data_IF_901083280619
#
_entry.id   IF_901083280619
#
_cell.length_a   1.000
_cell.length_b   1.000
_cell.length_c   1.000
_cell.angle_alpha   90.00
_cell.angle_beta   90.00
_cell.angle_gamma   90.00
#
_symmetry.space_group_name_H-M   'P 1'
#
loop_
_entity.id
_entity.type
_entity.pdbx_description
1 polymer ?
#
# COMPACT_ATOMS: atom_id res chain seq x y z
N UNK A 1 20.25 -20.31 -45.54
CA UNK A 1 18.74 -19.78 -46.02
C UNK A 1 18.31 -20.76 -45.11
N UNK A 2 18.66 -21.85 -44.17
CA UNK A 2 17.57 -22.25 -43.37
C UNK A 2 17.50 -21.65 -42.37
N UNK A 3 18.52 -20.93 -41.67
CA UNK A 3 18.60 -20.48 -40.57
C UNK A 3 17.80 -19.09 -40.17
N UNK A 4 17.85 -18.62 -41.05
CA UNK A 4 17.03 -16.91 -41.59
C UNK A 4 15.47 -17.22 -41.74
N UNK A 5 15.04 -18.66 -41.88
CA UNK A 5 13.47 -18.96 -42.44
C UNK A 5 13.42 -19.38 -40.56
N UNK A 6 14.01 -19.89 -40.20
CA UNK A 6 13.88 -20.62 -38.57
C UNK A 6 13.46 -19.18 -37.39
N UNK A 7 14.49 -18.20 -37.41
CA UNK A 7 13.71 -17.23 -37.06
C UNK A 7 12.86 -16.38 -37.53
N UNK A 8 12.28 -15.91 -38.91
CA UNK A 8 11.11 -15.57 -39.07
C UNK A 8 9.95 -16.32 -38.32
N UNK A 9 10.10 -17.37 -38.47
CA UNK A 9 9.06 -18.51 -37.50
C UNK A 9 8.67 -18.52 -36.49
N UNK A 10 10.03 -18.23 -35.76
CA UNK A 10 10.11 -18.19 -34.26
C UNK A 10 9.11 -16.64 -33.79
N UNK A 11 10.00 -15.27 -34.92
CA UNK A 11 9.37 -14.18 -34.75
C UNK A 11 7.87 -14.42 -34.60
N UNK A 12 7.03 -14.78 -35.46
CA UNK A 12 5.31 -15.45 -35.79
C UNK A 12 4.82 -15.69 -34.70
N UNK A 13 5.78 -17.20 -34.27
CA UNK A 13 5.30 -17.22 -33.17
C UNK A 13 5.45 -16.72 -31.31
N UNK A 14 6.31 -15.50 -31.43
CA UNK A 14 7.00 -15.01 -30.60
C UNK A 14 5.17 -13.87 -30.46
N UNK A 15 5.18 -13.05 -31.66
CA UNK A 15 4.29 -12.10 -31.72
C UNK A 15 2.88 -12.58 -31.56
N UNK A 16 2.61 -13.79 -31.76
CA UNK A 16 1.08 -14.22 -31.73
C UNK A 16 0.90 -14.59 -30.30
N UNK A 17 1.84 -15.52 -29.49
CA UNK A 17 2.10 -15.40 -28.33
C UNK A 17 1.84 -14.19 -26.93
N UNK A 18 2.90 -13.01 -27.55
CA UNK A 18 2.45 -12.06 -27.15
C UNK A 18 1.13 -11.10 -27.18
N UNK A 19 0.61 -11.46 -28.23
CA UNK A 19 -0.76 -10.82 -28.52
C UNK A 19 -1.86 -10.90 -28.21
N UNK A 20 -1.95 -12.85 -27.69
CA UNK A 20 -2.54 -13.46 -26.86
C UNK A 20 -2.48 -13.21 -25.43
N UNK A 21 -1.28 -12.80 -24.59
CA UNK A 21 -1.14 -12.05 -23.21
C UNK A 21 -1.58 -10.80 -23.22
N UNK A 22 -1.70 -10.05 -24.38
CA UNK A 22 -2.32 -8.61 -24.14
C UNK A 22 -3.77 -8.90 -24.20
N UNK A 23 -4.63 -9.78 -24.84
CA UNK A 23 -5.69 -9.53 -25.03
C UNK A 23 -5.95 -10.23 -22.94
N UNK A 24 -5.56 -11.29 -22.26
CA UNK A 24 -5.63 -11.77 -21.00
C UNK A 24 -5.49 -10.82 -20.16
N UNK A 25 -4.61 -9.43 -20.51
CA UNK A 25 -4.27 -8.57 -19.78
C UNK A 25 -5.50 -7.55 -19.84
N UNK A 26 -6.05 -7.14 -21.00
CA UNK A 26 -7.12 -6.65 -20.65
C UNK A 26 -8.29 -6.41 -20.45
N UNK A 27 -8.38 -8.28 -20.55
CA UNK A 27 -9.95 -8.51 -19.62
C UNK A 27 -9.46 -8.79 -18.72
N UNK A 28 -8.08 -9.15 -17.96
CA UNK A 28 -7.90 -8.78 -17.04
C UNK A 28 -8.45 -7.56 -15.61
N UNK A 29 -7.72 -6.56 -16.35
CA UNK A 29 -7.69 -4.91 -16.36
C UNK A 29 -9.16 -4.52 -16.35
N UNK A 30 -10.13 -5.37 -16.89
CA UNK A 30 -11.92 -5.10 -17.15
C UNK A 30 -12.45 -5.47 -16.21
N UNK A 31 -12.16 -6.80 -15.78
CA UNK A 31 -12.62 -7.55 -14.73
C UNK A 31 -12.55 -6.71 -13.18
N UNK A 32 -10.97 -6.34 -12.88
CA UNK A 32 -10.71 -5.71 -12.10
C UNK A 32 -11.66 -4.32 -11.94
N UNK A 33 -11.75 -3.38 -13.03
CA UNK A 33 -12.71 -2.10 -12.85
C UNK A 33 -14.00 -2.78 -12.80
N UNK A 34 -14.85 -3.75 -12.96
CA UNK A 34 -15.82 -3.99 -12.92
C UNK A 34 -16.02 -4.38 -11.08
N UNK A 35 -14.82 -5.10 -10.89
CA UNK A 35 -15.21 -5.50 -9.32
C UNK A 35 -14.83 -4.24 -8.49
N UNK A 36 -13.96 -3.59 -8.80
CA UNK A 36 -14.22 -2.23 -8.24
C UNK A 36 -15.41 -1.29 -7.82
N UNK A 37 -16.14 -1.41 -9.06
CA UNK A 37 -17.32 -0.46 -8.96
C UNK A 37 -18.40 -1.86 -7.79
N UNK A 38 -17.93 -2.86 -8.30
CA UNK A 38 -19.39 -3.94 -7.09
C UNK A 38 -18.64 -3.24 -5.92
N UNK A 39 -17.47 -3.21 -5.23
CA UNK A 39 -17.14 -3.45 -4.26
C UNK A 39 -17.69 -1.81 -3.68
N UNK A 40 -17.39 -0.41 -4.68
CA UNK A 40 -18.10 0.55 -4.17
C UNK A 40 -19.43 0.47 -3.84
N UNK A 41 -20.21 0.15 -4.75
CA UNK A 41 -21.63 -0.48 -4.88
C UNK A 41 -21.87 -0.69 -3.17
N UNK A 42 -21.14 -2.48 -3.13
CA UNK A 42 -21.32 -2.77 -1.71
C UNK A 42 -21.17 -1.95 -0.45
N UNK A 43 -19.81 -1.14 -0.83
CA UNK A 43 -19.88 0.18 0.11
C UNK A 43 -20.70 0.93 0.43
N UNK A 44 -21.16 1.40 -0.60
CA UNK A 44 -22.69 2.76 -0.27
C UNK A 44 -23.98 1.65 0.10
N UNK A 45 -24.01 0.58 0.08
CA UNK A 45 -25.11 -0.29 0.76
C UNK A 45 -25.33 -0.35 2.10
N UNK A 46 -23.70 -0.83 2.43
CA UNK A 46 -23.70 -0.81 3.45
C UNK A 46 -23.75 0.39 4.74
N UNK A 47 -23.35 1.18 3.95
CA UNK A 47 -23.32 2.51 4.86
C UNK A 47 -24.77 2.96 5.02
N UNK A 48 -25.65 2.58 4.11
CA UNK A 48 -27.08 2.63 4.18
C UNK A 48 -27.73 1.66 5.42
N UNK A 49 -27.38 0.65 4.92
CA UNK A 49 -27.73 -0.32 6.25
C UNK A 49 -27.14 0.10 7.69
N UNK A 50 -26.03 0.20 7.81
CA UNK A 50 -25.61 0.82 9.01
C UNK A 50 -26.48 2.13 9.68
N UNK A 51 -26.87 2.84 8.66
CA UNK A 51 -27.55 4.23 9.23
C UNK A 51 -29.24 3.79 9.56
N UNK A 52 -29.87 2.44 8.78
CA UNK A 52 -30.94 1.92 9.44
C UNK A 52 -30.87 1.35 10.47
N UNK A 53 -29.54 0.79 11.12
CA UNK A 53 -29.68 -0.12 12.22
C UNK A 53 -29.92 0.46 13.86
N UNK A 54 -29.83 0.23 15.14
CA UNK A 54 -29.43 0.74 16.19
C UNK A 54 -27.99 0.94 15.99
N UNK A 55 -27.33 1.79 17.64
CA UNK A 55 -26.43 1.38 17.55
C UNK A 55 -25.70 0.54 18.22
N UNK A 56 -24.43 -0.20 17.70
CA UNK A 56 -23.88 -1.26 18.04
C UNK A 56 -24.40 -2.90 17.19
N UNK A 57 -25.60 -2.41 17.00
CA UNK A 57 -26.10 -4.03 15.78
C UNK A 57 -25.49 -3.78 14.64
N UNK A 58 -24.96 -3.22 13.71
CA UNK A 58 -24.67 -2.93 12.31
C UNK A 58 -23.62 -4.36 12.46
N UNK A 59 -22.43 -4.53 13.11
CA UNK A 59 -21.69 -6.25 13.28
C UNK A 59 -22.22 -7.50 13.00
N UNK A 60 -23.03 -7.72 14.67
CA UNK A 60 -23.75 -8.66 14.16
C UNK A 60 -24.73 -9.09 12.97
N UNK A 61 -25.46 -7.98 12.64
CA UNK A 61 -26.14 -7.49 11.22
C UNK A 61 -25.17 -8.59 10.17
N UNK A 62 -23.86 -7.81 10.05
CA UNK A 62 -23.13 -8.33 8.99
C UNK A 62 -22.83 -9.76 8.94
N UNK A 63 -22.46 -10.25 10.27
CA UNK A 63 -21.98 -11.59 10.70
C UNK A 63 -23.09 -13.24 10.19
N UNK A 64 -24.34 -12.10 10.62
CA UNK A 64 -26.02 -13.04 10.10
C UNK A 64 -26.29 -13.17 8.66
N UNK A 65 -25.88 -11.85 8.17
CA UNK A 65 -26.63 -11.54 6.47
C UNK A 65 -25.53 -11.46 5.48
N UNK A 66 -24.58 -11.53 5.85
CA UNK A 66 -23.44 -11.39 4.76
C UNK A 66 -22.55 -12.55 4.86
N UNK A 67 -21.46 -12.68 3.39
CA UNK A 67 -20.62 -13.96 3.20
C UNK A 67 -19.15 -13.28 3.78
N UNK A 68 -19.15 -12.56 4.24
CA UNK A 68 -17.78 -11.50 4.59
C UNK A 68 -17.49 -11.12 5.92
N UNK A 69 -16.09 -11.20 6.23
CA UNK A 69 -15.81 -10.31 7.53
C UNK A 69 -16.22 -9.19 7.80
N UNK A 70 -16.19 -8.99 8.71
CA UNK A 70 -16.88 -7.51 9.66
C UNK A 70 -15.61 -6.91 9.06
N UNK A 71 -14.10 -6.96 8.58
CA UNK A 71 -13.29 -6.25 7.99
C UNK A 71 -13.00 -6.00 7.09
N UNK A 72 -13.58 -6.84 5.96
CA UNK A 72 -14.47 -6.80 4.25
C UNK A 72 -14.71 -5.34 4.72
N UNK A 73 -16.27 -5.75 5.44
CA UNK A 73 -17.24 -4.91 5.46
C UNK A 73 -16.62 -3.42 5.41
N UNK A 74 -15.97 -3.07 6.53
CA UNK A 74 -15.38 -1.82 6.88
C UNK A 74 -14.27 -1.55 5.51
N UNK A 75 -13.67 -2.07 4.72
CA UNK A 75 -13.08 -1.99 3.76
C UNK A 75 -13.66 -1.26 2.50
N UNK A 76 -14.59 -1.55 1.98
CA UNK A 76 -16.01 -2.02 1.47
C UNK A 76 -16.51 -0.14 1.57
N UNK A 77 -17.09 -0.25 2.76
CA UNK A 77 -17.49 1.20 3.00
C UNK A 77 -16.38 2.43 3.35
N UNK A 78 -14.80 1.90 3.19
CA UNK A 78 -14.60 2.79 3.21
C UNK A 78 -13.55 3.14 1.85
N UNK A 79 -13.81 2.31 0.47
CA UNK A 79 -13.66 2.70 -1.05
C UNK A 79 -14.70 3.56 -1.03
N UNK A 80 -16.33 3.55 -0.85
CA UNK A 80 -17.08 4.01 -0.92
C UNK A 80 -17.35 5.66 -0.26
N UNK A 81 -16.93 5.91 0.93
CA UNK A 81 -16.87 7.08 1.09
C UNK A 81 -15.54 7.60 0.91
N UNK A 82 -14.18 7.12 0.07
CA UNK A 82 -13.31 7.93 -0.53
C UNK A 82 -13.46 7.86 -1.86
N UNK A 83 -14.42 7.27 -2.44
CA UNK A 83 -14.75 7.38 -4.17
C UNK A 83 -13.62 8.11 -4.89
N UNK A 84 -14.46 9.39 -4.30
CA UNK A 84 -13.74 10.69 -5.44
C UNK A 84 -12.45 11.19 -4.92
N UNK A 85 -11.74 11.09 -4.33
CA UNK A 85 -10.91 10.81 -3.63
C UNK A 85 -9.62 9.80 -4.14
N UNK A 86 -10.17 8.46 -4.56
CA UNK A 86 -9.50 7.44 -4.81
C UNK A 86 -9.04 8.06 -6.61
N UNK A 87 -10.16 8.18 -7.11
CA UNK A 87 -10.30 8.48 -8.93
C UNK A 87 -8.96 9.81 -8.99
N UNK A 88 -9.80 11.01 -7.99
CA UNK A 88 -8.65 12.27 -8.22
C UNK A 88 -6.98 11.69 -7.66
N UNK A 89 -6.77 10.83 -7.13
CA UNK A 89 -5.33 10.17 -6.66
C UNK A 89 -4.85 9.15 -7.55
N UNK A 90 -5.78 8.77 -8.29
CA UNK A 90 -5.46 8.34 -9.64
C UNK A 90 -4.95 8.65 -10.80
N UNK A 91 -5.76 9.49 -10.97
CA UNK A 91 -5.69 10.82 -11.96
C UNK A 91 -4.44 11.58 -11.58
N UNK A 92 -4.16 11.88 -10.84
CA UNK A 92 -2.88 12.73 -10.39
C UNK A 92 -1.53 11.34 -10.41
N UNK A 93 -1.98 10.50 -10.54
CA UNK A 93 -0.50 9.66 -10.61
C UNK A 93 -0.31 9.08 -12.11
N UNK A 94 -0.78 9.15 -12.53
CA UNK A 94 -1.03 8.72 -14.26
C UNK A 94 -1.17 9.95 -15.08
N UNK A 95 -0.58 10.93 -15.27
CA UNK A 95 -0.99 12.21 -16.11
C UNK A 95 -0.56 11.85 -17.57
N UNK A 96 -0.10 10.54 -18.04
CA UNK A 96 0.29 10.89 -19.53
C UNK A 96 -0.59 9.39 -19.71
N UNK A 97 -2.18 9.16 -19.53
CA UNK A 97 -2.78 8.43 -20.40
C UNK A 97 -3.54 9.51 -21.13
N UNK A 98 -2.93 10.21 -22.07
CA UNK A 98 -3.37 10.57 -23.35
C UNK A 98 -3.77 9.91 -24.32
N UNK A 99 -3.46 8.60 -24.64
CA UNK A 99 -3.52 7.51 -25.21
C UNK A 99 -4.28 6.34 -24.41
N UNK A 100 -5.90 6.69 -24.21
CA UNK A 100 -6.85 5.09 -24.52
C UNK A 100 -7.90 5.70 -23.95
N UNK A 101 -8.74 5.84 -24.87
CA UNK A 101 -10.41 6.26 -24.57
C UNK A 101 -10.84 6.32 -23.28
N UNK A 102 -10.76 5.21 -22.28
CA UNK A 102 -11.30 4.26 -21.19
C UNK A 102 -10.18 4.59 -20.24
N UNK A 103 -9.64 5.57 -19.33
CA UNK A 103 -9.03 5.68 -18.24
C UNK A 103 -9.48 4.42 -17.24
N UNK A 104 -8.69 3.59 -16.95
CA UNK A 104 -8.56 2.50 -16.28
C UNK A 104 -8.59 2.90 -14.35
N UNK A 105 -9.64 2.08 -13.96
CA UNK A 105 -9.75 2.37 -12.36
C UNK A 105 -8.60 1.71 -12.01
N UNK A 106 -8.06 2.30 -11.11
CA UNK A 106 -7.12 1.56 -10.12
C UNK A 106 -7.80 0.05 -9.59
N UNK A 107 -6.86 -0.72 -8.96
CA UNK A 107 -6.68 -2.09 -8.92
C UNK A 107 -7.26 -1.62 -7.31
N UNK A 108 -7.82 -3.24 -6.64
CA UNK A 108 -8.71 -2.74 -5.19
C UNK A 108 -7.01 -2.30 -4.14
N UNK A 109 -6.34 -2.77 -4.20
CA UNK A 109 -4.94 -2.49 -3.56
C UNK A 109 -4.93 -1.21 -3.61
N UNK A 110 -4.74 -0.55 -4.96
CA UNK A 110 -4.39 0.75 -5.05
C UNK A 110 -5.22 1.99 -4.99
N UNK A 111 -6.44 1.22 -4.63
CA UNK A 111 -8.06 2.06 -3.95
C UNK A 111 -8.03 2.22 -2.81
N UNK A 112 -7.45 0.92 -2.21
CA UNK A 112 -7.51 0.94 -0.58
C UNK A 112 -5.93 1.69 -0.21
N UNK A 113 -5.14 1.33 -0.79
CA UNK A 113 -3.52 2.16 -0.05
C UNK A 113 -3.96 3.86 -0.80
N UNK A 114 -4.82 4.22 -1.34
CA UNK A 114 -4.96 5.66 -1.92
C UNK A 114 -6.22 6.23 -0.37
N UNK A 115 -7.62 5.45 -0.53
CA UNK A 115 -8.21 5.55 0.58
C UNK A 115 -7.21 5.92 1.95
N UNK A 116 -6.64 4.82 2.30
CA UNK A 116 -5.56 4.69 3.43
C UNK A 116 -4.74 5.80 3.57
N UNK A 117 -4.03 6.33 2.42
CA UNK A 117 -3.11 7.87 2.43
C UNK A 117 -4.19 9.05 2.77
N UNK A 118 -4.37 9.32 4.01
CA UNK A 118 -4.95 10.35 4.51
C UNK A 118 -4.15 11.23 4.21
N UNK A 119 -4.31 12.54 3.56
CA UNK A 119 -3.88 13.47 4.07
C UNK A 119 -3.41 14.14 5.74
N UNK A 120 -2.03 14.43 5.89
CA UNK A 120 -1.75 14.27 6.76
C UNK A 120 -2.60 16.26 7.41
N UNK A 121 -3.77 15.98 8.33
CA UNK A 121 -4.41 17.11 8.70
C UNK A 121 -3.33 18.01 9.01
N UNK A 122 -2.88 19.20 8.03
CA UNK A 122 -1.73 20.04 8.49
C UNK A 122 -2.88 20.41 10.32
N UNK A 123 -2.29 20.27 10.98
CA UNK A 123 -2.61 20.22 12.27
C UNK A 123 -2.38 22.03 12.60
N UNK A 124 -3.54 22.83 12.67
CA UNK A 124 -3.07 24.14 12.71
C UNK A 124 -3.28 24.32 14.70
N UNK A 125 -1.93 25.06 14.82
CA UNK A 125 -1.46 25.75 15.57
C UNK A 125 -0.25 24.98 16.66
N UNK A 126 0.80 25.00 16.64
CA UNK A 126 1.44 24.36 17.41
C UNK A 126 0.97 24.80 18.81
N UNK A 127 0.85 24.26 19.44
CA UNK A 127 0.97 23.97 20.86
C UNK A 127 2.60 23.84 21.17
N UNK A 128 2.87 24.80 22.30
CA UNK A 128 4.56 24.91 22.18
C UNK A 128 4.78 23.41 23.24
N UNK A 129 5.63 22.96 23.03
CA UNK A 129 6.04 21.60 23.08
C UNK A 129 7.07 21.76 23.87
N UNK A 130 7.26 21.26 24.84
CA UNK A 130 9.04 21.38 25.75
C UNK A 130 9.04 20.13 25.70
N UNK A 131 10.80 19.92 25.65
CA UNK A 131 10.90 19.01 25.37
C UNK A 131 12.49 18.95 26.28
N UNK A 132 13.04 18.09 27.08
CA UNK A 132 14.57 17.99 27.56
C UNK A 132 15.49 17.10 26.58
N UNK A 133 16.74 18.00 26.81
CA UNK A 133 17.64 17.25 25.65
C UNK A 133 18.17 16.40 26.44
N UNK A 134 18.55 14.74 25.62
CA UNK A 134 19.53 13.97 26.26
C UNK A 134 20.61 13.39 25.55
N UNK A 135 20.86 14.34 24.36
CA UNK A 135 22.08 14.10 23.83
C UNK A 135 23.14 14.55 24.37
N UNK A 136 23.81 13.98 25.12
CA UNK A 136 25.40 14.15 26.21
C UNK A 136 25.90 15.23 25.48
N UNK A 137 26.24 15.34 23.88
CA UNK A 137 27.23 15.83 23.25
C UNK A 137 26.97 17.04 22.90
N UNK A 138 25.46 17.54 23.21
CA UNK A 138 25.10 19.04 23.39
C UNK A 138 24.84 19.49 23.80
N UNK A 139 25.57 21.11 23.57
CA UNK A 139 26.02 22.03 24.42
C UNK A 139 24.62 22.15 25.73
N UNK A 140 23.39 22.32 25.00
CA UNK A 140 21.99 22.33 26.36
C UNK A 140 21.50 20.68 26.47
N UNK A 141 22.47 19.99 27.13
CA UNK A 141 22.27 18.33 27.63
C UNK A 141 21.59 19.04 28.66
N UNK A 142 20.28 18.04 29.37
CA UNK A 142 19.37 18.22 30.05
C UNK A 142 18.65 19.31 30.87
N UNK A 143 18.67 20.43 29.62
CA UNK A 143 17.52 21.56 29.37
C UNK A 143 16.78 21.30 28.57
N UNK A 144 15.63 22.09 29.14
CA UNK A 144 14.17 22.39 28.16
C UNK A 144 14.47 23.36 27.46
N UNK A 145 13.64 22.78 26.27
CA UNK A 145 14.12 23.36 24.74
C UNK A 145 12.47 23.74 24.24
N UNK A 146 11.94 24.37 23.66
CA UNK A 146 10.46 24.94 23.51
C UNK A 146 10.27 24.53 21.94
N UNK A 147 9.90 24.10 21.16
CA UNK A 147 9.55 23.63 19.78
C UNK A 147 8.93 24.74 19.24
N UNK A 148 9.89 25.24 17.83
CA UNK A 148 9.50 26.15 17.02
C UNK A 148 8.55 26.06 15.83
N UNK A 149 9.60 24.71 15.67
CA UNK A 149 9.24 24.61 14.12
C UNK A 149 9.45 22.91 13.89
N UNK A 150 9.00 22.28 13.23
CA UNK A 150 8.82 20.67 12.72
C UNK A 150 9.50 20.90 11.25
N UNK A 151 10.91 20.32 10.81
CA UNK A 151 11.67 19.90 9.70
C UNK A 151 11.28 18.17 9.24
N UNK A 152 11.45 18.29 8.02
CA UNK A 152 11.18 17.04 7.35
C UNK A 152 10.70 15.94 8.27
N UNK A 153 8.99 15.88 8.13
CA UNK A 153 8.08 15.14 8.64
C UNK A 153 8.15 14.44 9.74
N UNK A 154 9.12 15.60 10.73
CA UNK A 154 8.78 15.49 11.66
C UNK A 154 9.78 14.10 12.84
N UNK A 155 11.44 13.87 11.57
CA UNK A 155 12.49 13.63 12.50
C UNK A 155 13.54 14.67 12.76
N UNK A 156 13.03 15.95 12.43
CA UNK A 156 14.08 17.15 12.79
C UNK A 156 13.23 18.16 13.67
N UNK A 157 13.36 18.30 14.60
CA UNK A 157 12.89 19.62 15.69
C UNK A 157 13.61 21.35 15.44
N UNK A 158 13.20 21.94 15.28
CA UNK A 158 13.77 23.09 15.58
C UNK A 158 13.42 23.64 17.24
N UNK A 159 13.70 23.91 18.02
CA UNK A 159 13.99 24.33 19.29
C UNK A 159 14.88 25.10 19.48
N UNK A 160 13.99 26.31 20.37
CA UNK A 160 14.73 27.43 20.82
C UNK A 160 15.08 26.94 22.61
N UNK A 161 16.19 27.99 22.92
CA UNK A 161 16.72 27.53 24.22
C UNK A 161 16.17 28.22 25.23
N UNK A 162 16.92 28.42 26.71
CA UNK A 162 16.03 29.20 27.57
C UNK A 162 17.27 30.78 27.20
N UNK A 163 18.44 30.44 26.89
CA UNK A 163 19.26 31.56 26.19
C UNK A 163 18.06 32.22 24.84
N UNK A 164 17.77 31.93 24.06
CA UNK A 164 17.50 32.27 22.94
C UNK A 164 17.64 32.08 21.54
N UNK A 165 18.48 30.94 21.62
CA UNK A 165 19.34 30.81 20.58
C UNK A 165 18.33 29.01 20.07
N UNK A 166 17.88 29.07 18.64
CA UNK A 166 17.60 28.01 18.01
C UNK A 166 18.23 26.79 17.36
N UNK A 167 18.19 26.07 17.89
CA UNK A 167 19.20 24.49 17.46
C UNK A 167 18.20 23.76 16.74
N UNK A 168 18.34 22.54 15.88
CA UNK A 168 17.99 21.64 15.24
C UNK A 168 18.29 20.36 15.82
N UNK A 169 17.55 19.71 16.56
CA UNK A 169 16.99 18.06 17.30
C UNK A 169 16.99 17.28 16.45
N UNK A 170 17.05 15.81 16.52
CA UNK A 170 16.72 14.99 16.16
C UNK A 170 15.51 14.29 17.06
N UNK A 171 14.55 13.90 17.17
CA UNK A 171 13.55 13.29 17.82
C UNK A 171 14.04 12.27 19.03
N UNK A 172 14.71 11.85 18.58
CA UNK A 172 15.66 10.64 19.14
C UNK A 172 16.22 10.93 20.54
N UNK A 173 16.89 12.65 20.19
CA UNK A 173 17.81 13.34 21.34
C UNK A 173 16.72 14.47 22.05
N UNK A 174 15.53 13.93 22.24
CA UNK A 174 14.26 14.87 23.03
C UNK A 174 14.06 13.36 23.57
N UNK A 175 13.33 14.02 24.79
CA UNK A 175 13.00 13.37 25.91
C UNK A 175 11.78 14.06 26.40
N UNK A 176 10.62 13.46 26.86
CA UNK A 176 9.65 14.32 27.96
C UNK A 176 10.55 14.82 29.26
N UNK A 177 10.30 16.24 29.35
CA UNK A 177 10.66 16.89 30.36
C UNK A 177 10.93 16.36 32.16
N UNK A 178 9.83 15.42 32.21
CA UNK A 178 9.82 14.75 33.70
C UNK A 178 10.56 13.76 33.49
N UNK A 179 11.04 12.95 32.53
CA UNK A 179 11.74 11.99 31.82
C UNK A 179 13.27 11.86 32.59
N UNK A 180 13.41 10.57 33.74
CA UNK A 180 14.85 10.80 33.43
C UNK A 180 15.68 10.07 32.67
N UNK A 181 17.06 11.05 32.41
CA UNK A 181 17.94 10.67 31.61
C UNK A 181 18.68 9.45 32.22
N UNK A 182 18.38 8.34 31.04
CA UNK A 182 18.83 6.87 31.18
C UNK A 182 19.99 7.16 30.20
N UNK A 183 21.06 6.66 30.61
CA UNK A 183 22.70 6.82 29.54
C UNK A 183 22.19 5.54 29.17
N UNK A 184 22.05 6.00 27.23
CA UNK A 184 22.56 4.85 26.21
C UNK A 184 23.54 4.42 26.08
N UNK A 185 23.72 2.92 26.17
CA UNK A 185 24.75 2.27 25.54
C UNK A 185 24.77 2.22 24.12
N UNK A 186 25.63 2.46 23.46
CA UNK A 186 26.14 2.48 21.65
C UNK A 186 25.55 1.63 21.19
N UNK A 187 24.53 1.11 20.52
CA UNK A 187 24.69 -0.07 19.27
C UNK A 187 23.95 0.54 17.73
N UNK A 188 24.94 0.87 17.15
CA UNK A 188 24.34 1.69 15.99
C UNK A 188 25.01 0.08 14.60
N UNK A 189 23.64 -0.51 14.34
CA UNK A 189 23.43 -1.45 12.93
C UNK A 189 22.65 -0.87 12.10
N UNK A 190 23.41 -0.25 11.07
CA UNK A 190 23.17 -0.12 9.67
C UNK A 190 22.17 -1.41 8.64
N UNK A 191 21.07 -1.40 8.24
CA UNK A 191 20.37 -2.45 7.56
C UNK A 191 20.82 -2.48 6.10
N UNK A 192 20.87 -3.43 5.39
CA UNK A 192 21.21 -3.47 4.01
C UNK A 192 20.05 -3.09 2.91
N UNK A 193 20.33 -2.15 1.87
CA UNK A 193 19.38 -1.63 1.04
C UNK A 193 18.65 -2.95 -0.02
N UNK A 194 17.34 -3.45 0.22
CA UNK A 194 16.59 -3.93 -0.54
C UNK A 194 16.84 -4.38 -1.76
N UNK A 195 17.03 -5.43 -2.77
CA UNK A 195 16.96 -5.43 -4.05
C UNK A 195 15.65 -5.23 -4.32
N UNK A 196 14.85 -4.72 -5.28
CA UNK A 196 13.86 -4.59 -6.42
C UNK A 196 13.09 -5.97 -6.59
N UNK A 197 13.56 -7.30 -6.86
CA UNK A 197 13.10 -8.76 -6.80
C UNK A 197 12.53 -8.93 -5.40
N UNK A 198 12.71 -8.60 -3.84
CA UNK A 198 12.51 -9.07 -3.33
C UNK A 198 11.20 -8.48 -2.73
N UNK A 199 10.89 -7.33 -2.96
CA UNK A 199 9.64 -6.61 -3.39
C UNK A 199 8.98 -7.09 -3.88
N UNK A 200 9.18 -7.62 -4.97
CA UNK A 200 7.71 -8.08 -6.16
C UNK A 200 7.56 -9.66 -5.36
N UNK A 201 8.52 -9.98 -4.75
CA UNK A 201 8.28 -11.61 -3.91
C UNK A 201 7.51 -11.04 -2.82
N UNK A 202 7.80 -10.27 -2.37
CA UNK A 202 7.24 -9.93 -0.71
C UNK A 202 5.60 -9.80 -1.36
N UNK A 203 5.96 -8.69 -2.37
CA UNK A 203 4.15 -8.07 -3.12
C UNK A 203 3.50 -9.25 -3.86
N UNK A 204 3.57 -10.52 -4.08
CA UNK A 204 3.51 -11.89 -4.87
C UNK A 204 2.66 -12.94 -3.76
N UNK A 205 3.43 -12.90 -2.45
CA UNK A 205 3.24 -13.44 -1.67
C UNK A 205 1.92 -12.66 -0.93
N UNK A 206 2.09 -11.60 -0.20
CA UNK A 206 1.41 -10.95 -0.09
C UNK A 206 -0.42 -11.01 -0.72
N UNK A 207 0.05 -11.07 -2.17
CA UNK A 207 -1.91 -11.12 -3.00
C UNK A 207 -2.34 -12.60 -2.67
N UNK A 208 -1.03 -13.63 -3.00
CA UNK A 208 -1.57 -15.21 -2.42
C UNK A 208 -1.92 -14.88 -1.11
N UNK A 209 -2.09 -14.19 -0.47
CA UNK A 209 -2.31 -14.78 1.35
C UNK A 209 -3.70 -13.95 1.45
N UNK A 210 -4.07 -12.64 0.70
CA UNK A 210 -5.24 -12.45 0.77
C UNK A 210 -6.61 -12.88 -0.21
N UNK A 211 -6.27 -14.09 -1.19
CA UNK A 211 -7.17 -14.05 -2.05
C UNK A 211 -8.08 -15.43 -0.95
N UNK A 212 -9.52 -15.24 -1.09
CA UNK A 212 -10.00 -16.38 -0.61
C UNK A 212 -9.56 -18.19 -1.07
N UNK A 213 -9.60 -18.71 -0.52
CA UNK A 213 -9.04 -20.30 -1.05
C UNK A 213 -10.05 -20.61 -2.02
N UNK A 214 -11.23 -20.41 -2.33
CA UNK A 214 -11.75 -20.47 -4.14
C UNK A 214 -11.33 -19.85 -5.29
N UNK A 215 -10.73 -19.06 -4.82
CA UNK A 215 -10.26 -17.99 -5.89
C UNK A 215 -9.08 -18.64 -5.95
N UNK A 216 -7.99 -18.56 -4.99
CA UNK A 216 -6.01 -18.88 -4.74
C UNK A 216 -6.46 -20.29 -5.91
N UNK A 217 -7.18 -21.56 -5.65
CA UNK A 217 -7.59 -22.45 -5.77
C UNK A 217 -7.42 -22.42 -7.34
N UNK A 218 -8.48 -21.38 -7.99
CA UNK A 218 -8.76 -21.70 -9.47
C UNK A 218 -8.09 -20.73 -9.87
N UNK A 219 -6.87 -19.89 -9.80
CA UNK A 219 -5.55 -18.25 -10.26
C UNK A 219 -5.09 -20.04 -10.33
N UNK A 220 -5.15 -20.65 -8.71
CA UNK A 220 -3.79 -21.88 -9.58
C UNK A 220 -3.61 -22.78 -10.52
N UNK A 221 -5.24 -23.75 -10.46
CA UNK A 221 -5.67 -24.49 -11.34
C UNK A 221 -5.29 -23.85 -12.81
N UNK A 222 -5.55 -22.72 -13.04
CA UNK A 222 -5.33 -22.14 -14.33
C UNK A 222 -3.97 -21.94 -15.07
N UNK A 223 -3.85 -21.34 -13.80
CA UNK A 223 -1.91 -21.12 -13.60
C UNK A 223 -1.07 -22.60 -14.18
N UNK A 224 -1.39 -23.55 -13.68
CA UNK A 224 -0.89 -24.57 -13.55
C UNK A 224 -1.73 -25.39 -14.94
N UNK A 225 -2.56 -25.17 -15.41
CA UNK A 225 -3.31 -25.03 -17.04
C UNK A 225 -2.48 -24.51 -18.03
N UNK A 226 -2.24 -23.60 -17.98
CA UNK A 226 -1.48 -22.72 -18.52
C UNK A 226 -0.04 -23.17 -18.47
N UNK A 227 0.58 -23.70 -17.24
CA UNK A 227 1.88 -23.48 -17.38
C UNK A 227 2.09 -25.04 -17.82
N UNK A 228 0.83 -26.23 -17.60
CA UNK A 228 0.98 -27.27 -18.92
C UNK A 228 1.26 -27.46 -20.17
N UNK A 229 0.38 -26.66 -20.47
CA UNK A 229 0.36 -25.82 -21.92
C UNK A 229 1.77 -25.64 -22.72
N UNK A 230 2.42 -24.63 -22.01
CA UNK A 230 3.86 -24.45 -22.10
C UNK A 230 5.12 -24.67 -21.34
N UNK A 231 4.57 -25.80 -20.90
CA UNK A 231 6.04 -27.12 -20.57
C UNK A 231 6.75 -27.76 -21.35
N UNK A 232 7.40 -28.26 -21.44
CA UNK A 232 7.90 -29.15 -22.60
C UNK A 232 8.11 -30.37 -21.96
N UNK A 233 6.99 -31.36 -22.70
CA UNK A 233 6.98 -32.23 -21.74
C UNK A 233 7.73 -33.18 -20.75
N UNK A 234 9.56 -32.65 -21.39
CA UNK A 234 10.77 -33.28 -21.17
C UNK A 234 10.61 -32.99 -19.71
N UNK A 235 10.29 -32.06 -18.89
CA UNK A 235 10.43 -31.36 -17.74
C UNK A 235 9.83 -32.76 -16.48
N UNK A 236 10.66 -33.69 -15.68
CA UNK A 236 10.41 -34.55 -15.17
C UNK A 236 10.32 -33.81 -13.29
N UNK A 237 9.28 -32.98 -12.86
CA UNK A 237 9.26 -32.45 -11.70
C UNK A 237 9.42 -34.00 -10.70
N UNK A 238 10.56 -33.88 -10.25
CA UNK A 238 10.54 -35.14 -9.22
C UNK A 238 10.16 -34.12 -8.16
N UNK A 239 9.06 -34.30 -7.44
CA UNK A 239 8.81 -33.73 -6.30
C UNK A 239 9.54 -34.54 -5.27
N UNK A 240 10.02 -33.66 -4.48
CA UNK A 240 11.04 -34.46 -3.41
C UNK A 240 9.77 -33.90 -2.21
#
# INVERSE_FOLDING_TARGET
MNKEICLQSLATKINAAVGRAAGFYEQGISNIKSALLCDKEAGELLIEAKVSLPHGEFISWIESNCSFSRSHAHRLMSIAKNWEKILRNWEAKCPTCETFNESPLPSLRAALALAAAEPKLEKESASQQEYKVSNPNHPCFGEVVEVTKEMHQGDVLVCKTPSGDEFPFLKKELIAPDAPIEEVLDVEIIEPVADKSDKLRETIAHVIEYLPEQVLQALLSQALLIGREYLPEDIDFKVA
#
